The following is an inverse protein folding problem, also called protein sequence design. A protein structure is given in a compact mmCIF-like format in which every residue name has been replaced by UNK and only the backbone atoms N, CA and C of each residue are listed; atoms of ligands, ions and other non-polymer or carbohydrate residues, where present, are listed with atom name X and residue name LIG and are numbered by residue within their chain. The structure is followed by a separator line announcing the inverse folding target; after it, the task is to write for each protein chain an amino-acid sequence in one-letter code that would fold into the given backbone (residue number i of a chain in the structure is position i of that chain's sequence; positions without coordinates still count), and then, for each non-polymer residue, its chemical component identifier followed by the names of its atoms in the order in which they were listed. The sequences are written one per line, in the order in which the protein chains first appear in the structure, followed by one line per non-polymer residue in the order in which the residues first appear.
data_IF_416898105560
#
_entry.id   IF_416898105560
#
_cell.length_a   1.000
_cell.length_b   1.000
_cell.length_c   1.000
_cell.angle_alpha   90.00
_cell.angle_beta   90.00
_cell.angle_gamma   90.00
#
_symmetry.space_group_name_H-M   'P 1'
#
loop_
_entity.id
_entity.type
_entity.pdbx_description
1 polymer ?
#
# COMPACT_ATOMS: atom_id res chain seq x y z
N UNK A 1 41.93 -12.52 -19.56
CA UNK A 1 42.27 -12.44 -18.57
C UNK A 1 41.02 -11.66 -17.59
N UNK A 2 40.76 -10.60 -17.19
CA UNK A 2 40.32 -9.95 -16.33
C UNK A 2 38.62 -10.88 -15.95
N UNK A 3 38.03 -11.45 -16.89
CA UNK A 3 36.91 -12.23 -16.32
C UNK A 3 36.95 -13.72 -16.38
N UNK A 4 38.64 -14.04 -16.15
CA UNK A 4 38.80 -15.51 -14.93
C UNK A 4 38.65 -15.18 -13.37
N UNK A 5 39.36 -13.80 -13.39
CA UNK A 5 39.77 -13.39 -12.21
C UNK A 5 38.14 -12.99 -10.81
N UNK A 6 37.09 -12.47 -12.10
CA UNK A 6 35.74 -12.19 -11.52
C UNK A 6 35.09 -13.56 -11.48
N UNK A 7 35.19 -14.91 -12.72
CA UNK A 7 34.18 -15.67 -12.03
C UNK A 7 35.22 -16.57 -11.26
N UNK A 8 36.49 -16.42 -10.52
CA UNK A 8 36.66 -17.25 -9.41
C UNK A 8 36.84 -16.52 -8.28
N UNK A 9 36.38 -15.16 -8.09
CA UNK A 9 35.93 -14.70 -7.28
C UNK A 9 34.62 -14.79 -6.83
N UNK A 10 33.45 -15.16 -7.76
CA UNK A 10 32.35 -15.62 -7.42
C UNK A 10 32.22 -16.60 -6.68
N UNK A 11 32.44 -17.54 -7.33
CA UNK A 11 33.02 -19.39 -6.87
C UNK A 11 33.57 -19.21 -5.59
N UNK A 12 34.79 -18.54 -5.38
CA UNK A 12 35.08 -18.33 -3.70
C UNK A 12 34.10 -17.46 -2.80
N UNK A 13 33.02 -16.59 -3.68
CA UNK A 13 32.08 -15.85 -2.64
C UNK A 13 30.43 -16.91 -2.30
N UNK A 14 30.73 -17.88 -2.83
CA UNK A 14 29.59 -19.00 -2.30
C UNK A 14 29.75 -20.32 -1.87
N UNK A 15 31.41 -19.82 -1.12
CA UNK A 15 31.75 -20.73 0.00
C UNK A 15 31.84 -20.06 1.20
N UNK A 16 31.60 -18.84 1.33
CA UNK A 16 31.18 -18.45 2.62
C UNK A 16 30.30 -18.53 3.17
N UNK A 17 29.62 -19.84 3.92
CA UNK A 17 28.97 -20.01 4.60
C UNK A 17 28.70 -19.57 6.09
N UNK A 18 28.22 -17.96 5.92
CA UNK A 18 27.81 -17.90 7.66
C UNK A 18 26.67 -18.47 8.27
N UNK A 19 27.32 -20.03 8.75
CA UNK A 19 26.41 -21.01 9.45
C UNK A 19 26.27 -20.35 10.74
N UNK A 20 24.92 -20.43 11.15
CA UNK A 20 24.84 -19.60 12.73
C UNK A 20 25.44 -21.08 13.72
N UNK A 21 26.53 -20.20 14.51
CA UNK A 21 27.04 -21.34 15.56
C UNK A 21 25.78 -22.40 16.20
N UNK A 22 25.29 -23.57 15.71
CA UNK A 22 24.79 -24.19 16.12
C UNK A 22 25.23 -25.08 17.71
N UNK A 23 25.45 -24.04 18.42
CA UNK A 23 25.39 -24.46 19.82
C UNK A 23 24.86 -23.25 20.97
N UNK A 24 25.20 -23.68 21.98
CA UNK A 24 24.93 -22.41 23.14
C UNK A 24 25.78 -22.79 24.20
N UNK A 25 26.41 -21.75 25.13
CA UNK A 25 27.55 -21.37 25.90
C UNK A 25 26.63 -22.48 27.33
N UNK A 26 27.30 -23.37 27.74
CA UNK A 26 27.28 -23.78 28.94
C UNK A 26 28.20 -23.55 30.47
N UNK A 27 28.16 -23.11 31.60
CA UNK A 27 29.74 -22.98 32.42
C UNK A 27 28.68 -23.72 33.86
N UNK A 28 29.58 -24.65 34.33
CA UNK A 28 29.74 -25.36 35.65
C UNK A 28 30.94 -25.79 36.39
N UNK A 29 30.31 -25.74 37.78
CA UNK A 29 31.51 -26.18 38.53
C UNK A 29 31.31 -27.26 38.77
N UNK A 30 32.28 -28.40 38.55
CA UNK A 30 33.03 -29.78 38.46
C UNK A 30 33.24 -30.33 40.35
N UNK A 31 32.68 -30.93 40.73
CA UNK A 31 32.57 -31.59 42.29
C UNK A 31 32.81 -32.63 42.35
N UNK A 32 33.84 -33.22 43.00
CA UNK A 32 33.87 -35.18 43.11
C UNK A 32 32.73 -35.35 44.13
N UNK A 33 32.88 -36.63 44.38
CA UNK A 33 32.41 -37.59 45.53
C UNK A 33 32.09 -36.97 46.98
N UNK A 34 32.88 -36.03 47.00
CA UNK A 34 33.27 -35.57 48.63
C UNK A 34 32.13 -34.03 48.24
N UNK A 35 31.91 -33.53 47.11
CA UNK A 35 31.31 -32.39 47.61
C UNK A 35 32.49 -31.09 47.19
N UNK A 36 33.51 -31.49 47.12
CA UNK A 36 34.77 -30.36 46.64
C UNK A 36 34.64 -30.05 45.39
N UNK A 37 34.95 -28.76 44.87
CA UNK A 37 35.53 -28.14 43.72
C UNK A 37 36.89 -29.44 43.12
N UNK A 38 36.60 -29.83 41.73
CA UNK A 38 38.04 -30.69 40.69
C UNK A 38 38.76 -29.39 40.43
N UNK A 39 40.03 -29.03 41.60
CA UNK A 39 40.37 -27.86 40.73
C UNK A 39 41.59 -28.60 39.86
N UNK A 40 41.72 -27.63 38.66
CA UNK A 40 42.51 -28.03 37.39
C UNK A 40 42.72 -29.45 37.31
N UNK A 41 41.81 -29.70 36.88
CA UNK A 41 41.50 -31.71 36.98
C UNK A 41 41.18 -32.20 35.74
N UNK A 42 40.69 -32.89 34.98
CA UNK A 42 40.19 -33.49 33.61
C UNK A 42 39.03 -34.32 34.35
N UNK A 43 38.03 -33.16 33.53
CA UNK A 43 36.86 -33.91 33.54
C UNK A 43 36.59 -34.32 32.12
N UNK A 44 35.12 -35.71 32.25
CA UNK A 44 34.69 -35.60 31.08
C UNK A 44 32.96 -35.30 31.33
N UNK A 45 32.03 -34.79 30.04
CA UNK A 45 30.54 -34.43 30.61
C UNK A 45 29.98 -35.41 29.34
N UNK A 46 29.16 -35.95 29.63
CA UNK A 46 27.97 -36.18 28.77
C UNK A 46 26.87 -35.44 28.63
N UNK A 47 26.42 -34.60 27.77
CA UNK A 47 25.40 -33.94 27.50
C UNK A 47 24.22 -34.52 26.64
N UNK A 48 23.05 -34.71 26.96
CA UNK A 48 21.68 -35.26 26.34
C UNK A 48 21.20 -34.06 26.27
N UNK A 49 20.28 -33.94 25.35
CA UNK A 49 18.72 -33.51 24.94
C UNK A 49 17.46 -34.64 24.82
N UNK A 50 16.32 -34.24 25.81
CA UNK A 50 15.64 -35.09 25.88
C UNK A 50 14.12 -33.96 25.59
N UNK A 51 12.83 -35.11 25.11
CA UNK A 51 11.98 -34.61 24.80
C UNK A 51 11.00 -34.50 25.77
N UNK A 52 9.75 -33.22 26.04
CA UNK A 52 8.80 -33.13 26.68
C UNK A 52 9.04 -33.73 28.06
N UNK A 53 9.70 -35.09 28.50
CA UNK A 53 10.01 -34.69 29.79
C UNK A 53 11.47 -35.11 30.62
N UNK A 54 11.82 -35.34 31.62
CA UNK A 54 12.89 -34.97 32.26
C UNK A 54 13.85 -36.44 32.25
N UNK A 55 12.63 -37.43 31.68
CA UNK A 55 12.81 -39.06 31.58
C UNK A 55 12.52 -39.39 30.10
N UNK A 56 12.62 -38.25 29.23
CA UNK A 56 12.01 -38.95 28.02
C UNK A 56 12.82 -39.41 26.64
N UNK A 57 12.64 -38.96 25.94
CA UNK A 57 13.44 -40.24 24.42
C UNK A 57 14.59 -39.18 24.14
N UNK A 58 15.38 -39.61 24.31
CA UNK A 58 16.72 -39.26 23.98
C UNK A 58 16.70 -38.38 22.25
N UNK A 59 16.90 -36.85 22.04
CA UNK A 59 16.90 -36.83 20.51
C UNK A 59 18.51 -36.61 20.13
N UNK A 60 19.49 -36.06 20.70
CA UNK A 60 20.60 -36.05 20.47
C UNK A 60 21.98 -35.83 22.35
N UNK A 61 22.84 -36.65 21.77
CA UNK A 61 23.55 -36.58 23.22
C UNK A 61 25.46 -36.12 22.16
N UNK A 62 26.22 -35.99 23.07
CA UNK A 62 27.42 -35.45 22.83
C UNK A 62 28.62 -35.34 24.22
N UNK A 63 29.56 -36.05 23.84
CA UNK A 63 30.99 -35.86 24.76
C UNK A 63 31.71 -34.62 25.07
N UNK A 64 32.03 -34.15 25.37
CA UNK A 64 33.28 -33.09 26.35
C UNK A 64 34.30 -33.83 26.74
N UNK A 65 35.39 -33.43 26.80
CA UNK A 65 36.70 -33.70 27.76
C UNK A 65 37.49 -32.21 28.13
N UNK A 66 37.02 -31.75 29.43
CA UNK A 66 37.72 -30.64 29.78
C UNK A 66 38.59 -30.24 30.86
N UNK A 67 39.24 -29.70 30.97
CA UNK A 67 40.19 -29.71 32.19
C UNK A 67 39.48 -28.31 32.97
N UNK A 68 38.87 -28.55 33.91
CA UNK A 68 38.53 -27.26 34.86
C UNK A 68 39.30 -25.88 35.38
N UNK A 69 38.79 -25.10 36.02
CA UNK A 69 40.27 -23.96 36.11
C UNK A 69 40.65 -23.98 37.60
N UNK A 70 40.92 -23.38 38.87
CA UNK A 70 41.41 -23.43 40.54
C UNK A 70 40.30 -23.23 40.99
N UNK A 71 38.74 -22.97 40.56
CA UNK A 71 37.79 -22.97 41.10
C UNK A 71 36.63 -24.53 40.60
N UNK A 72 36.97 -25.22 39.81
CA UNK A 72 36.32 -26.67 39.88
C UNK A 72 35.47 -25.93 38.49
N UNK A 73 35.42 -24.51 37.60
CA UNK A 73 34.67 -24.28 36.51
C UNK A 73 35.09 -24.49 35.34
N UNK A 74 33.87 -25.18 34.35
CA UNK A 74 34.37 -25.84 32.79
C UNK A 74 33.65 -24.72 32.11
N UNK A 75 33.73 -24.17 30.87
CA UNK A 75 33.14 -24.08 29.98
C UNK A 75 32.99 -24.33 28.57
N UNK A 76 31.84 -24.96 28.70
CA UNK A 76 31.49 -25.78 26.98
C UNK A 76 30.70 -25.39 26.55
N UNK A 77 30.25 -25.49 24.94
CA UNK A 77 29.32 -25.12 24.06
C UNK A 77 28.53 -26.27 23.86
N UNK A 78 27.39 -26.48 24.43
CA UNK A 78 26.28 -27.63 23.83
C UNK A 78 26.00 -27.75 22.14
N UNK A 79 26.53 -28.53 21.70
CA UNK A 79 26.43 -28.56 20.25
C UNK A 79 27.45 -29.05 19.78
N UNK A 80 28.44 -28.70 19.95
CA UNK A 80 30.18 -28.40 19.36
C UNK A 80 30.86 -29.89 20.26
N UNK A 81 30.22 -30.40 20.47
CA UNK A 81 30.90 -31.96 21.33
C UNK A 81 31.01 -33.03 20.26
N UNK A 82 31.99 -34.40 20.85
CA UNK A 82 31.51 -35.60 19.69
C UNK A 82 30.25 -36.06 19.95
N UNK A 83 29.72 -35.71 19.38
CA UNK A 83 27.86 -36.24 19.00
C UNK A 83 28.16 -38.10 19.13
N UNK A 84 27.15 -38.84 19.58
CA UNK A 84 27.19 -40.08 19.54
C UNK A 84 25.87 -40.56 19.28
N UNK A 85 25.04 -39.57 19.46
CA UNK A 85 23.42 -39.83 19.15
C UNK A 85 22.91 -38.70 18.28
N UNK A 86 22.19 -38.97 16.95
CA UNK A 86 21.60 -37.60 16.40
C UNK A 86 22.30 -36.63 16.07
N UNK A 87 21.98 -35.46 15.96
CA UNK A 87 22.96 -34.43 14.87
C UNK A 87 22.32 -33.12 15.67
N UNK A 88 22.62 -32.34 16.38
CA UNK A 88 22.41 -31.04 17.06
C UNK A 88 21.38 -29.83 16.29
N UNK A 89 21.91 -30.34 14.89
CA UNK A 89 21.03 -29.08 14.15
C UNK A 89 19.59 -29.83 13.67
N UNK A 90 19.97 -31.51 14.01
CA UNK A 90 18.48 -32.20 13.66
C UNK A 90 17.70 -32.08 14.08
N UNK A 91 18.18 -31.35 15.47
CA UNK A 91 16.90 -31.25 16.74
C UNK A 91 15.75 -30.22 16.23
N UNK A 92 14.59 -30.69 16.51
CA UNK A 92 13.04 -29.90 16.13
C UNK A 92 13.31 -28.98 17.53
N UNK A 93 13.52 -27.78 17.00
CA UNK A 93 13.31 -26.41 18.26
C UNK A 93 12.16 -26.33 18.60
N UNK A 94 11.66 -26.31 17.70
CA UNK A 94 10.50 -25.10 17.31
C UNK A 94 9.13 -25.78 17.90
N UNK A 95 8.96 -27.29 18.14
CA UNK A 95 7.85 -27.73 18.78
C UNK A 95 8.30 -28.38 20.31
N UNK A 96 7.55 -29.02 21.07
CA UNK A 96 7.64 -29.54 22.38
C UNK A 96 8.42 -28.97 23.27
N UNK A 97 8.29 -29.74 24.50
CA UNK A 97 9.28 -29.04 25.28
C UNK A 97 10.97 -29.79 25.64
N UNK A 98 11.73 -29.20 25.64
CA UNK A 98 13.34 -29.70 25.63
C UNK A 98 13.62 -29.42 26.87
N UNK A 99 14.64 -31.22 27.32
CA UNK A 99 15.26 -30.58 28.82
C UNK A 99 17.13 -31.21 28.13
N UNK A 100 17.43 -30.33 29.08
CA UNK A 100 19.44 -30.98 28.86
C UNK A 100 19.90 -31.77 30.35
N UNK A 101 20.12 -33.18 29.44
CA UNK A 101 20.79 -33.86 31.18
C UNK A 101 21.72 -33.72 31.07
N UNK A 102 22.38 -33.68 32.50
CA UNK A 102 24.25 -33.16 32.26
C UNK A 102 24.50 -34.37 32.87
N UNK A 103 25.55 -35.36 32.48
CA UNK A 103 26.62 -36.63 33.02
C UNK A 103 27.78 -36.03 33.21
N UNK A 104 28.73 -36.62 34.37
CA UNK A 104 29.71 -36.30 34.04
C UNK A 104 30.70 -37.29 34.86
N UNK A 105 31.64 -37.90 34.35
CA UNK A 105 32.81 -38.72 35.32
C UNK A 105 33.96 -37.39 35.87
N UNK A 106 34.33 -37.44 37.40
CA UNK A 106 35.18 -36.95 37.78
C UNK A 106 36.62 -37.04 37.50
N UNK A 107 37.18 -38.33 37.09
CA UNK A 107 37.56 -39.19 36.89
C UNK A 107 38.75 -38.53 34.74
N UNK A 108 37.76 -37.85 34.02
CA UNK A 108 37.55 -38.07 32.54
C UNK A 108 37.65 -39.16 32.22
N UNK A 109 36.98 -40.38 32.81
CA UNK A 109 36.79 -41.01 32.24
C UNK A 109 35.66 -41.23 31.47
N UNK A 110 34.79 -42.36 31.43
CA UNK A 110 33.76 -43.16 30.55
C UNK A 110 32.10 -43.28 31.65
N UNK A 111 33.04 -43.08 33.03
CA UNK A 111 32.04 -43.51 33.69
C UNK A 111 31.14 -42.51 34.74
N UNK A 112 29.53 -41.85 33.60
CA UNK A 112 29.14 -40.77 33.60
C UNK A 112 28.37 -41.22 34.71
N UNK A 113 28.13 -39.63 35.68
CA UNK A 113 26.98 -39.95 36.50
C UNK A 113 26.18 -38.79 36.23
N UNK A 114 25.25 -38.66 36.65
CA UNK A 114 23.56 -37.91 36.33
C UNK A 114 24.63 -36.67 37.66
N UNK A 115 24.03 -35.70 36.63
CA UNK A 115 23.95 -34.70 37.70
C UNK A 115 22.97 -33.75 37.75
N UNK A 116 22.18 -33.77 36.28
CA UNK A 116 20.95 -32.76 36.75
C UNK A 116 20.60 -32.83 35.04
N UNK A 117 19.31 -32.54 35.44
CA UNK A 117 18.35 -32.67 34.58
C UNK A 117 17.23 -31.47 34.43
N UNK A 118 17.36 -30.57 33.72
CA UNK A 118 16.35 -29.17 33.68
C UNK A 118 16.24 -28.88 32.18
N UNK A 119 14.66 -28.28 32.36
CA UNK A 119 13.95 -28.06 31.33
C UNK A 119 15.08 -26.69 30.85
N UNK A 120 15.03 -27.01 28.97
CA UNK A 120 15.24 -25.72 28.62
C UNK A 120 14.44 -24.60 28.49
N UNK A 121 14.13 -23.69 29.29
CA UNK A 121 13.58 -22.32 28.94
C UNK A 121 14.20 -21.49 28.00
N UNK A 122 13.02 -20.67 27.42
CA UNK A 122 13.03 -19.97 26.45
C UNK A 122 13.82 -18.52 27.12
N UNK A 123 15.07 -18.09 26.52
CA UNK A 123 15.59 -16.49 26.85
C UNK A 123 15.27 -15.41 26.04
N UNK A 124 15.46 -14.01 27.07
CA UNK A 124 14.67 -12.85 26.29
C UNK A 124 14.71 -12.51 25.34
N UNK A 125 16.07 -12.76 24.49
CA UNK A 125 16.11 -12.47 23.35
C UNK A 125 15.66 -13.16 22.16
N UNK A 126 15.59 -14.94 22.68
CA UNK A 126 14.29 -15.97 21.96
C UNK A 126 13.30 -15.78 22.12
N UNK A 127 12.19 -14.89 22.98
CA UNK A 127 10.74 -14.22 23.14
C UNK A 127 10.58 -13.57 22.09
N UNK A 128 11.41 -12.92 21.67
CA UNK A 128 11.30 -11.64 20.40
C UNK A 128 11.22 -12.87 18.98
N UNK A 129 11.98 -13.90 19.24
CA UNK A 129 11.44 -14.51 17.59
C UNK A 129 10.14 -15.44 17.92
N UNK A 130 9.29 -15.06 18.72
CA UNK A 130 8.27 -15.55 19.09
C UNK A 130 6.68 -14.91 17.93
N UNK A 131 7.50 -13.48 17.70
CA UNK A 131 6.53 -13.42 16.64
C UNK A 131 7.06 -12.95 15.01
N UNK A 132 7.87 -13.65 14.78
CA UNK A 132 9.02 -14.04 13.72
C UNK A 132 8.71 -15.69 12.74
N UNK A 133 8.92 -16.08 14.02
CA UNK A 133 8.69 -17.81 13.12
C UNK A 133 7.72 -18.58 13.51
N UNK A 134 6.82 -18.58 12.43
CA UNK A 134 5.65 -19.28 12.34
C UNK A 134 6.02 -20.27 11.46
N UNK A 135 6.23 -22.18 11.81
CA UNK A 135 5.90 -22.71 10.67
C UNK A 135 5.67 -22.45 9.21
N UNK A 136 5.99 -23.65 8.46
CA UNK A 136 5.60 -23.56 6.91
C UNK A 136 4.25 -23.36 6.89
N UNK A 137 3.98 -22.57 6.11
CA UNK A 137 2.71 -21.52 5.72
C UNK A 137 1.80 -20.84 6.50
N UNK A 138 2.75 -20.77 8.08
CA UNK A 138 2.02 -19.89 9.21
C UNK A 138 2.12 -17.99 8.49
N UNK A 139 3.00 -18.10 7.92
CA UNK A 139 2.96 -16.39 7.65
C UNK A 139 3.44 -15.57 9.36
N UNK A 140 4.14 -14.36 9.03
CA UNK A 140 4.59 -13.15 9.36
C UNK A 140 3.09 -12.62 10.23
N UNK A 141 2.80 -12.40 11.42
CA UNK A 141 1.33 -11.22 11.51
C UNK A 141 2.14 -10.48 11.90
N UNK A 142 1.45 -9.14 11.44
CA UNK A 142 1.51 -7.74 11.98
C UNK A 142 0.78 -7.22 12.49
N UNK A 143 0.58 -6.41 13.45
CA UNK A 143 -0.26 -5.83 14.46
C UNK A 143 -0.34 -4.23 13.99
N UNK A 144 -1.36 -3.68 13.62
CA UNK A 144 -1.63 -2.13 13.61
C UNK A 144 -1.57 -1.73 14.83
N UNK A 145 -1.48 -0.12 14.89
CA UNK A 145 -1.53 0.19 16.07
C UNK A 145 -3.35 0.28 16.77
N UNK A 146 -3.80 -0.14 15.67
CA UNK A 146 -5.25 -0.15 16.19
C UNK A 146 -5.68 -1.26 16.59
N UNK A 147 -4.57 -2.31 16.74
CA UNK A 147 -4.64 -4.28 17.08
C UNK A 147 -5.10 -4.59 16.34
N UNK A 148 -5.28 -4.17 14.80
CA UNK A 148 -5.88 -5.33 13.89
C UNK A 148 -4.24 -6.12 13.48
N UNK A 149 -4.54 -7.15 13.27
CA UNK A 149 -4.00 -8.61 12.74
C UNK A 149 -3.38 -8.22 11.05
N UNK A 150 -2.48 -8.29 10.60
CA UNK A 150 -2.35 -8.80 9.03
C UNK A 150 -1.45 -9.91 8.82
N UNK A 151 -1.53 -10.49 8.33
CA UNK A 151 -0.89 -12.18 7.68
C UNK A 151 -0.36 -11.49 6.55
N UNK A 152 1.27 -12.24 6.52
CA UNK A 152 2.33 -11.93 5.09
C UNK A 152 2.42 -13.45 5.24
N UNK A 153 1.82 -14.20 3.74
CA UNK A 153 2.24 -15.38 3.91
C UNK A 153 2.88 -15.53 2.39
N UNK A 154 3.66 -16.51 1.73
CA UNK A 154 3.94 -17.62 0.83
C UNK A 154 3.30 -18.56 0.36
N UNK A 155 2.69 -18.98 -0.64
CA UNK A 155 2.05 -19.77 -0.97
C UNK A 155 3.41 -21.03 -1.94
N UNK A 156 2.69 -21.88 -1.82
CA UNK A 156 3.36 -23.31 -2.06
C UNK A 156 3.99 -23.26 -3.59
N UNK A 157 3.27 -21.98 -4.46
CA UNK A 157 3.83 -21.51 -5.66
C UNK A 157 4.48 -20.61 -5.90
N UNK A 158 5.37 -20.57 -4.48
CA UNK A 158 5.93 -19.03 -4.29
C UNK A 158 5.23 -17.27 -4.21
N UNK A 159 3.99 -17.23 -4.47
CA UNK A 159 3.29 -16.34 -4.15
C UNK A 159 3.46 -15.50 -2.95
N UNK A 160 3.74 -14.50 -2.98
CA UNK A 160 3.90 -13.45 -1.46
C UNK A 160 2.44 -13.28 -1.66
N UNK A 161 1.49 -13.20 -0.73
CA UNK A 161 0.24 -12.79 -0.65
C UNK A 161 0.23 -11.83 0.96
N UNK A 162 -0.11 -10.60 0.01
CA UNK A 162 -0.05 -9.37 0.98
C UNK A 162 -1.18 -8.94 1.33
N UNK A 163 -2.07 -8.92 3.08
CA UNK A 163 -3.49 -8.16 2.75
C UNK A 163 -3.28 -7.38 2.56
N UNK A 164 -3.79 -7.21 0.94
CA UNK A 164 -4.65 -5.90 0.25
C UNK A 164 -6.08 -6.71 0.17
N UNK A 165 -7.01 -6.56 0.81
CA UNK A 165 -8.39 -6.71 0.15
C UNK A 165 -8.20 -7.13 -1.21
N UNK A 166 -7.86 -8.01 -2.61
CA UNK A 166 -8.39 -8.31 -3.63
C UNK A 166 -9.79 -8.53 -3.14
N UNK A 167 -10.95 -7.58 -2.70
CA UNK A 167 -12.45 -7.74 -2.84
C UNK A 167 -12.07 -7.02 -4.16
N UNK A 168 -13.21 -7.06 -4.92
CA UNK A 168 -13.52 -6.32 -5.82
C UNK A 168 -15.46 -5.64 -5.62
N UNK A 169 -15.29 -4.71 -4.45
CA UNK A 169 -15.69 -4.00 -3.64
C UNK A 169 -15.61 -2.72 -5.06
N UNK A 170 -16.57 -2.58 -6.10
CA UNK A 170 -16.89 -1.59 -6.85
C UNK A 170 -17.31 -0.34 -5.76
N UNK A 171 -16.74 0.25 -4.79
CA UNK A 171 -16.13 1.10 -3.87
C UNK A 171 -15.52 2.00 -4.06
N UNK A 172 -15.74 3.13 -4.68
CA UNK A 172 -15.12 4.53 -4.65
C UNK A 172 -14.31 4.86 -3.51
N UNK A 173 -13.38 5.54 -3.19
CA UNK A 173 -13.24 6.41 -1.91
C UNK A 173 -13.98 7.26 -2.14
N UNK A 174 -14.30 7.59 -0.82
CA UNK A 174 -15.35 8.55 -0.35
C UNK A 174 -14.83 10.13 -0.56
N UNK A 175 -14.04 10.27 -0.66
CA UNK A 175 -13.32 11.30 -1.30
C UNK A 175 -12.44 10.76 -2.67
N UNK A 176 -12.32 11.40 -3.99
CA UNK A 176 -11.39 11.43 -4.56
C UNK A 176 -10.78 12.71 -5.68
N UNK A 177 -9.64 13.06 -5.17
CA UNK A 177 -9.21 14.01 -5.95
C UNK A 177 -8.41 13.88 -7.26
N UNK A 178 -8.34 14.60 -8.30
CA UNK A 178 -7.56 14.62 -9.56
C UNK A 178 -6.48 15.59 -9.35
N UNK A 179 -5.23 14.70 -9.90
CA UNK A 179 -3.89 15.78 -9.93
C UNK A 179 -3.25 15.39 -11.20
N UNK A 180 -1.91 16.12 -11.82
CA UNK A 180 -1.83 15.59 -12.82
C UNK A 180 -0.42 16.20 -13.22
N UNK A 181 -0.06 16.41 -14.35
CA UNK A 181 1.20 17.27 -15.19
C UNK A 181 0.47 18.79 -15.04
N UNK A 182 -0.81 19.00 -14.94
CA UNK A 182 -1.31 20.39 -14.93
C UNK A 182 -1.07 21.61 -13.92
N UNK A 183 -0.67 20.36 -12.53
CA UNK A 183 -0.30 20.76 -10.98
C UNK A 183 1.09 20.68 -10.65
N UNK A 184 1.85 19.76 -11.98
CA UNK A 184 3.07 19.39 -11.86
C UNK A 184 2.74 18.05 -10.05
N UNK A 185 1.71 17.17 -10.90
CA UNK A 185 1.28 16.32 -9.76
C UNK A 185 1.55 16.80 -7.75
N UNK A 186 1.14 17.56 -7.82
CA UNK A 186 0.83 18.42 -6.49
C UNK A 186 -0.37 18.12 -5.48
N UNK A 187 -0.04 17.26 -4.96
CA UNK A 187 -1.38 16.58 -3.62
C UNK A 187 -1.84 17.50 -3.26
N UNK A 188 -1.32 18.84 -3.15
CA UNK A 188 -1.87 19.83 -1.98
C UNK A 188 -2.62 20.86 -3.18
N UNK A 189 -2.21 20.87 -4.27
CA UNK A 189 -3.66 21.56 -5.09
C UNK A 189 -4.57 20.95 -6.42
N UNK A 190 -4.65 19.56 -5.28
CA UNK A 190 -5.35 18.26 -6.19
C UNK A 190 -6.90 18.66 -6.19
N UNK A 191 -7.90 18.39 -7.34
CA UNK A 191 -9.49 18.89 -7.71
C UNK A 191 -9.98 17.97 -6.92
N UNK A 192 -11.38 18.33 -6.26
CA UNK A 192 -12.13 17.12 -5.86
C UNK A 192 -13.13 17.00 -6.57
N UNK A 193 -13.13 15.53 -7.19
CA UNK A 193 -14.27 14.88 -7.63
C UNK A 193 -15.61 15.13 -6.97
N UNK A 194 -16.61 15.89 -7.54
CA UNK A 194 -17.88 15.84 -7.36
C UNK A 194 -19.26 14.70 -6.76
N UNK A 195 -19.87 14.58 -6.23
CA UNK A 195 -20.86 13.07 -5.95
C UNK A 195 -20.28 11.61 -5.67
N UNK A 196 -21.16 11.17 -4.98
CA UNK A 196 -20.82 9.95 -4.25
C UNK A 196 -21.01 8.50 -5.43
N UNK A 197 -21.15 8.72 -6.09
CA UNK A 197 -21.64 7.09 -7.31
C UNK A 197 -21.07 7.37 -8.26
N UNK A 198 -21.05 8.85 -8.73
CA UNK A 198 -20.03 8.60 -9.98
C UNK A 198 -18.94 9.93 -9.94
N UNK A 199 -17.83 10.06 -9.78
CA UNK A 199 -17.37 10.91 -9.25
C UNK A 199 -16.89 11.72 -10.65
N UNK A 200 -17.65 12.65 -10.56
CA UNK A 200 -17.09 13.76 -11.69
C UNK A 200 -16.24 15.34 -11.42
N UNK A 201 -15.71 15.56 -12.34
CA UNK A 201 -15.02 16.79 -12.26
C UNK A 201 -14.62 17.35 -13.62
N UNK A 202 -14.28 18.75 -14.17
CA UNK A 202 -13.92 19.42 -15.26
C UNK A 202 -13.26 19.99 -15.52
N UNK A 203 -12.53 19.99 -16.47
CA UNK A 203 -10.98 20.88 -16.70
C UNK A 203 -10.59 21.09 -17.68
N UNK A 204 -9.69 22.26 -18.60
CA UNK A 204 -9.52 22.22 -19.67
C UNK A 204 -7.99 21.16 -19.68
N UNK A 205 -7.11 20.32 -20.50
CA UNK A 205 -6.44 19.25 -20.21
C UNK A 205 -5.51 19.40 -21.89
N UNK A 206 -4.30 19.94 -21.83
CA UNK A 206 -3.56 19.97 -22.84
C UNK A 206 -3.79 18.13 -23.39
N UNK A 207 -2.90 17.88 -24.26
CA UNK A 207 -2.42 16.95 -24.81
C UNK A 207 -1.52 16.32 -24.88
N UNK A 208 -1.49 15.21 -24.12
CA UNK A 208 -0.58 14.02 -23.39
C UNK A 208 -0.36 14.71 -22.09
N UNK A 209 -1.49 15.78 -21.34
CA UNK A 209 -2.00 15.43 -19.81
C UNK A 209 -1.53 14.25 -19.26
N UNK A 210 -1.08 14.14 -18.17
CA UNK A 210 -1.58 13.02 -17.47
C UNK A 210 -2.27 12.98 -16.22
N UNK A 211 -2.69 12.33 -15.68
CA UNK A 211 -4.18 12.56 -14.53
C UNK A 211 -3.74 11.22 -13.34
N UNK A 212 -3.36 11.69 -12.22
CA UNK A 212 -3.79 10.43 -11.60
C UNK A 212 -4.61 10.57 -9.84
N UNK A 213 -5.36 9.78 -9.02
CA UNK A 213 -5.74 9.69 -8.19
C UNK A 213 -5.59 10.09 -6.98
N UNK A 214 -6.01 10.77 -5.84
CA UNK A 214 -5.61 10.56 -4.78
C UNK A 214 -6.81 10.08 -3.84
N UNK A 215 -6.70 9.64 -2.19
CA UNK A 215 -8.21 9.75 -1.41
C UNK A 215 -8.06 11.04 -0.61
N UNK A 216 -6.81 11.62 -0.53
CA UNK A 216 -6.82 13.22 0.52
C UNK A 216 -6.12 13.90 -0.33
N UNK A 217 -5.73 15.05 -0.30
CA UNK A 217 -5.03 16.39 -0.70
C UNK A 217 -4.07 16.63 0.16
N UNK A 218 -3.29 15.19 -0.06
CA UNK A 218 -1.54 15.55 0.82
C UNK A 218 -0.68 14.13 0.32
N UNK A 219 0.25 14.42 0.18
CA UNK A 219 1.38 13.41 -0.21
C UNK A 219 1.37 12.40 0.65
N UNK A 220 0.79 11.63 1.33
CA UNK A 220 0.92 10.60 2.22
C UNK A 220 -0.35 9.84 1.68
N UNK A 221 -1.68 10.80 1.07
CA UNK A 221 -2.56 10.01 0.93
C UNK A 221 -2.59 8.42 -0.20
N UNK A 222 -3.35 7.71 -0.25
CA UNK A 222 -3.55 6.50 -1.28
C UNK A 222 -3.48 7.29 -2.53
N UNK A 223 -2.43 6.45 -3.54
CA UNK A 223 -2.59 7.27 -4.55
C UNK A 223 -3.11 5.72 -5.50
N UNK A 224 -3.98 6.37 -6.34
CA UNK A 224 -4.31 5.59 -7.56
C UNK A 224 -3.90 6.07 -9.20
N UNK A 225 -4.11 5.17 -9.74
CA UNK A 225 -4.03 5.43 -11.20
C UNK A 225 -5.06 4.20 -12.34
N UNK A 226 -4.31 4.29 -13.35
CA UNK A 226 -5.51 3.12 -14.28
C UNK A 226 -4.70 1.84 -14.39
N UNK A 227 -5.10 0.97 -14.96
CA UNK A 227 -5.08 -0.15 -15.34
C UNK A 227 -4.48 -0.39 -16.93
N UNK A 228 -4.06 -1.55 -17.62
CA UNK A 228 -4.32 -1.56 -18.90
C UNK A 228 -5.81 -1.29 -19.41
N UNK A 229 -6.82 -1.51 -19.28
CA UNK A 229 -8.29 -1.27 -19.18
C UNK A 229 -9.06 -0.22 -19.19
N UNK A 230 -8.12 0.76 -18.30
CA UNK A 230 -8.52 2.45 -18.28
C UNK A 230 -9.24 2.21 -16.34
N UNK A 231 -9.12 1.13 -15.51
CA UNK A 231 -9.75 0.64 -14.78
C UNK A 231 -9.19 1.23 -13.35
N UNK A 232 -9.52 1.89 -12.19
CA UNK A 232 -8.49 2.52 -11.19
C UNK A 232 -8.64 1.47 -10.22
N UNK A 233 -7.51 1.99 -10.49
CA UNK A 233 -6.70 0.47 -9.13
C UNK A 233 -5.39 1.33 -8.37
N UNK A 234 -5.15 1.00 -7.25
CA UNK A 234 -4.00 1.61 -6.14
C UNK A 234 -2.85 1.18 -6.96
N UNK A 235 -2.14 2.12 -7.01
CA UNK A 235 -0.62 2.80 -7.40
C UNK A 235 -0.60 2.35 -8.87
N UNK A 236 -1.48 2.35 -9.71
CA UNK A 236 -1.19 2.43 -11.28
C UNK A 236 -0.94 3.29 -11.85
N UNK A 237 -0.81 3.25 -13.42
CA UNK A 237 0.13 4.22 -14.30
C UNK A 237 -0.99 5.47 -14.65
N UNK A 238 -0.40 6.50 -14.71
CA UNK A 238 -1.21 7.90 -15.09
C UNK A 238 -2.04 7.41 -16.11
N UNK A 239 -3.04 8.04 -16.18
CA UNK A 239 -4.38 8.30 -17.31
C UNK A 239 -3.66 9.46 -18.07
N UNK A 240 -3.73 8.87 -19.42
CA UNK A 240 -3.19 9.85 -20.37
C UNK A 240 -4.31 10.36 -21.15
N UNK A 241 -4.41 11.68 -21.80
CA UNK A 241 -4.74 13.04 -22.46
C UNK A 241 -4.66 12.95 -23.67
N UNK A 242 -5.49 12.82 -24.11
CA UNK A 242 -5.41 11.96 -26.17
C UNK A 242 -5.43 14.00 -26.83
N UNK A 243 -5.85 14.61 -26.41
CA UNK A 243 -5.98 15.58 -27.46
C UNK A 243 -6.11 17.44 -26.56
N UNK A 244 -6.22 18.04 -26.76
CA UNK A 244 -5.84 19.31 -26.06
C UNK A 244 -7.72 19.63 -26.17
N UNK A 245 -8.55 19.68 -25.15
CA UNK A 245 -9.91 20.06 -25.09
C UNK A 245 -10.32 20.59 -23.58
N UNK A 246 -11.61 20.88 -23.72
CA UNK A 246 -12.09 20.71 -21.87
C UNK A 246 -12.70 19.46 -21.84
N UNK A 247 -12.36 18.61 -21.01
CA UNK A 247 -13.01 17.41 -20.19
C UNK A 247 -14.02 17.50 -19.40
N UNK A 248 -14.60 16.63 -19.60
CA UNK A 248 -15.35 15.98 -18.35
C UNK A 248 -14.70 14.69 -17.39
N UNK A 249 -14.33 14.86 -16.57
CA UNK A 249 -13.46 13.36 -15.97
C UNK A 249 -14.44 12.37 -15.31
N UNK A 250 -14.74 11.34 -15.46
CA UNK A 250 -15.51 10.39 -14.85
C UNK A 250 -15.33 9.52 -14.09
N UNK A 251 -15.35 8.76 -12.90
CA UNK A 251 -14.91 7.99 -12.19
C UNK A 251 -16.13 6.98 -11.95
N UNK A 252 -16.70 5.99 -12.19
CA UNK A 252 -17.93 5.38 -12.00
C UNK A 252 -17.78 4.57 -11.38
N UNK A 253 -18.77 4.12 -10.47
CA UNK A 253 -18.47 3.03 -9.19
C UNK A 253 -19.53 1.36 -10.00
N UNK A 254 -18.86 1.33 -10.88
CA UNK A 254 -19.01 -0.23 -11.82
C UNK A 254 -18.04 -1.49 -11.00
N UNK A 255 -18.63 -2.52 -11.90
CA UNK A 255 -17.16 -3.53 -11.90
C UNK A 255 -15.87 -2.62 -12.53
N UNK A 256 -14.76 -2.59 -11.79
CA UNK A 256 -13.41 -2.13 -12.54
C UNK A 256 -13.54 -0.51 -12.27
N UNK A 257 -14.45 -0.04 -11.96
CA UNK A 257 -14.02 1.83 -11.59
C UNK A 257 -13.71 2.06 -13.15
N UNK A 258 -14.04 2.37 -13.62
CA UNK A 258 -13.45 2.80 -15.03
C UNK A 258 -13.31 4.09 -15.08
N UNK A 259 -12.60 4.92 -15.10
CA UNK A 259 -11.87 6.19 -15.56
C UNK A 259 -12.65 6.46 -16.80
N UNK A 260 -13.09 7.73 -17.03
CA UNK A 260 -13.25 8.09 -18.58
C UNK A 260 -12.99 9.43 -18.82
N UNK A 261 -12.94 9.92 -20.13
CA UNK A 261 -12.77 11.45 -20.24
C UNK A 261 -13.31 11.83 -21.58
N UNK A 262 -14.17 12.62 -21.24
CA UNK A 262 -14.93 13.12 -22.09
C UNK A 262 -14.44 14.72 -22.94
N UNK A 263 -13.51 14.48 -24.11
CA UNK A 263 -13.83 15.49 -24.66
C UNK A 263 -14.95 16.36 -25.19
N UNK A 264 -14.88 17.69 -24.69
CA UNK A 264 -16.70 18.27 -25.33
C UNK A 264 -16.64 19.96 -25.25
N UNK A 265 -17.45 20.19 -26.17
CA UNK A 265 -18.12 21.95 -25.83
C UNK A 265 -19.27 21.72 -25.16
N UNK A 266 -19.26 23.02 -23.92
CA UNK A 266 -20.47 22.52 -23.63
C UNK A 266 -21.79 23.39 -24.47
N UNK A 267 -22.86 23.04 -24.67
CA UNK A 267 -24.67 23.27 -25.68
C UNK A 267 -24.97 24.52 -24.50
N UNK A 268 -25.96 25.15 -25.33
CA UNK A 268 -26.81 26.43 -24.90
C UNK A 268 -28.50 25.13 -24.89
N UNK A 269 -28.94 25.36 -23.73
CA UNK A 269 -30.69 24.93 -23.60
C UNK A 269 -31.26 26.27 -23.69
N UNK A 270 -31.92 26.39 -24.47
CA UNK A 270 -32.84 27.39 -24.75
C UNK A 270 -34.35 27.48 -24.87
N UNK A 271 -34.67 28.23 -23.44
CA UNK A 271 -36.38 28.23 -23.38
C UNK A 271 -37.13 29.45 -24.08
N UNK A 272 -37.05 28.38 -25.56
CA UNK A 272 -37.32 29.92 -26.21
C UNK A 272 -37.82 29.51 -28.03
N UNK A 273 -38.66 30.33 -28.36
CA UNK A 273 -39.27 29.89 -30.11
C UNK A 273 -38.44 31.19 -30.97
N UNK A 274 -37.17 30.75 -31.25
CA UNK A 274 -36.89 31.54 -32.94
C UNK A 274 -35.45 32.46 -32.60
N UNK A 275 -34.99 32.88 -31.23
CA UNK A 275 -33.66 32.67 -30.97
C UNK A 275 -32.05 32.31 -31.56
N UNK A 276 -31.33 32.92 -32.44
CA UNK A 276 -30.03 31.60 -32.89
C UNK A 276 -28.64 31.82 -31.41
N UNK A 277 -28.51 30.93 -31.67
CA UNK A 277 -26.58 30.80 -30.93
C UNK A 277 -25.63 30.90 -31.90
N UNK A 278 -24.76 31.36 -31.52
CA UNK A 278 -23.61 31.11 -31.77
C UNK A 278 -23.12 30.05 -31.75
N UNK A 279 -21.84 29.04 -32.39
CA UNK A 279 -21.19 28.20 -31.58
C UNK A 279 -20.46 28.81 -30.68
N UNK A 280 -20.18 27.95 -29.45
CA UNK A 280 -18.85 28.19 -28.75
C UNK A 280 -17.78 28.09 -28.90
N UNK A 281 -16.68 29.36 -27.99
CA UNK A 281 -15.46 29.63 -28.31
C UNK A 281 -14.91 29.30 -26.96
N UNK A 282 -14.07 28.44 -26.65
CA UNK A 282 -13.22 28.31 -25.12
C UNK A 282 -11.56 29.08 -25.59
N UNK A 283 -11.39 29.98 -24.82
CA UNK A 283 -10.13 30.47 -24.54
C UNK A 283 -9.35 30.41 -23.48
N UNK A 284 -8.37 29.01 -23.83
CA UNK A 284 -7.53 28.38 -22.71
C UNK A 284 -6.88 29.44 -21.31
N UNK A 285 -6.33 30.74 -22.09
CA UNK A 285 -5.51 31.53 -21.39
C UNK A 285 -6.18 32.11 -20.45
N UNK A 286 -7.43 32.25 -20.62
CA UNK A 286 -8.53 33.17 -19.31
C UNK A 286 -9.63 32.09 -18.77
N UNK A 287 -9.19 30.77 -19.22
CA UNK A 287 -10.28 29.51 -18.77
C UNK A 287 -11.63 29.68 -19.47
N UNK A 288 -12.09 30.66 -19.96
CA UNK A 288 -13.57 30.94 -20.29
C UNK A 288 -13.84 30.57 -21.81
N UNK A 289 -15.56 30.14 -21.32
CA UNK A 289 -16.31 29.67 -22.71
C UNK A 289 -17.03 31.48 -22.75
N UNK A 290 -17.07 31.17 -24.09
CA UNK A 290 -18.06 32.44 -24.65
C UNK A 290 -19.07 32.18 -26.03
N UNK A 291 -20.45 32.30 -26.07
CA UNK A 291 -21.07 32.61 -27.16
C UNK A 291 -22.27 33.67 -27.40
N UNK A 292 -22.55 34.27 -28.34
CA UNK A 292 -23.20 35.01 -28.86
C UNK A 292 -25.06 34.43 -28.82
N UNK A 293 -25.55 35.30 -28.25
CA UNK A 293 -27.35 35.24 -28.88
C UNK A 293 -27.98 36.12 -29.67
N UNK A 294 -28.11 36.43 -30.15
CA UNK A 294 -28.88 37.06 -31.27
C UNK A 294 -30.54 37.36 -31.63
N UNK A 295 -31.01 38.40 -32.06
CA UNK A 295 -32.53 38.51 -31.95
C UNK A 295 -33.54 38.68 -31.12
N UNK A 296 -32.85 38.11 -29.67
CA UNK A 296 -33.37 37.81 -28.69
C UNK A 296 -34.57 39.25 -28.47
N UNK A 297 -35.88 39.33 -27.76
CA UNK A 297 -36.90 39.85 -27.49
C UNK A 297 -37.70 39.46 -26.60
N UNK A 298 -38.30 40.29 -25.66
CA UNK A 298 -39.10 39.88 -24.55
C UNK A 298 -40.45 39.36 -25.05
N UNK A 299 -40.66 38.96 -25.82
CA UNK A 299 -41.78 37.40 -26.89
C UNK A 299 -41.03 36.42 -27.28
N UNK A 300 -39.48 36.18 -27.61
CA UNK A 300 -39.26 34.94 -28.05
C UNK A 300 -38.16 34.27 -27.33
N UNK A 301 -37.48 34.94 -26.41
CA UNK A 301 -36.53 34.52 -25.55
C UNK A 301 -37.37 34.67 -23.94
N UNK A 302 -36.97 33.38 -22.96
CA UNK A 302 -37.63 33.76 -21.82
C UNK A 302 -36.42 32.99 -20.56
N UNK A 303 -35.36 32.40 -21.47
CA UNK A 303 -33.90 32.09 -20.97
C UNK A 303 -32.96 30.90 -21.32
N UNK A 304 -32.09 30.92 -20.51
CA UNK A 304 -31.03 29.67 -21.11
C UNK A 304 -30.46 28.93 -20.03
N UNK A 305 -30.04 27.96 -20.51
CA UNK A 305 -29.01 27.00 -19.35
C UNK A 305 -27.62 26.79 -19.71
N UNK A 306 -26.58 26.46 -19.47
CA UNK A 306 -25.30 25.74 -20.10
C UNK A 306 -25.79 24.35 -20.10
N UNK A 307 -25.94 23.58 -20.85
CA UNK A 307 -25.44 21.83 -21.06
C UNK A 307 -24.33 21.62 -20.80
N UNK A 308 -24.01 20.99 -19.96
CA UNK A 308 -22.75 20.19 -19.53
C UNK A 308 -22.85 18.45 -19.64
N UNK A 309 -23.01 17.94 -21.01
CA UNK A 309 -23.40 16.75 -21.95
C UNK A 309 -23.30 16.19 -22.90
N UNK A 310 -21.82 15.39 -21.95
CA UNK A 310 -20.83 14.65 -23.33
C UNK A 310 -21.51 13.70 -23.91
N UNK A 311 -21.41 13.55 -24.85
CA UNK A 311 -21.82 12.11 -25.77
C UNK A 311 -21.14 10.67 -25.10
N UNK A 312 -22.05 10.79 -24.87
CA UNK A 312 -21.36 8.84 -23.81
C UNK A 312 -21.21 8.66 -22.20
N UNK A 313 -21.25 10.19 -21.47
CA UNK A 313 -21.26 10.73 -20.35
C UNK A 313 -22.69 10.57 -19.65
N UNK A 314 -22.53 9.77 -18.45
CA UNK A 314 -23.41 9.68 -17.77
C UNK A 314 -23.68 10.62 -16.33
N UNK A 315 -24.94 11.21 -16.17
CA UNK A 315 -25.39 11.97 -15.49
C UNK A 315 -24.92 13.49 -16.26
N UNK A 316 -25.89 13.86 -17.12
CA UNK A 316 -26.26 15.64 -17.83
C UNK A 316 -26.53 16.39 -16.97
N UNK A 317 -25.40 17.47 -17.37
CA UNK A 317 -25.88 18.76 -16.15
C UNK A 317 -26.21 19.79 -16.43
N UNK A 318 -27.00 20.80 -16.12
CA UNK A 318 -27.64 21.85 -16.67
C UNK A 318 -27.25 23.07 -14.96
N UNK A 319 -26.40 23.87 -15.91
CA UNK A 319 -26.11 25.01 -15.60
C UNK A 319 -26.83 26.34 -15.17
N UNK A 320 -27.82 26.96 -14.32
CA UNK A 320 -28.47 27.92 -14.26
C UNK A 320 -28.16 28.90 -13.38
N UNK A 321 -28.51 29.70 -12.71
CA UNK A 321 -29.01 30.73 -11.94
C UNK A 321 -30.24 30.92 -10.94
N UNK A 322 -30.30 30.40 -9.54
CA UNK A 322 -31.31 30.90 -9.02
C UNK A 322 -31.42 32.24 -8.18
N UNK A 323 -29.99 32.67 -7.77
CA UNK A 323 -30.27 34.46 -7.53
C UNK A 323 -29.99 35.02 -8.47
N UNK A 324 -30.30 35.25 -9.54
CA UNK A 324 -29.74 36.07 -10.21
C UNK A 324 -28.34 36.59 -10.03
N UNK A 325 -27.44 36.29 -9.27
CA UNK A 325 -25.95 37.00 -8.97
C UNK A 325 -24.72 36.79 -9.76
N UNK A 326 -25.49 36.23 -11.29
CA UNK A 326 -24.17 35.67 -11.92
C UNK A 326 -23.17 34.80 -12.06
N UNK A 327 -23.23 33.54 -10.96
CA UNK A 327 -23.09 32.33 -10.33
C UNK A 327 -23.77 31.31 -10.79
N UNK A 328 -22.95 30.20 -11.39
CA UNK A 328 -23.60 28.83 -11.83
C UNK A 328 -23.96 28.19 -10.76
N UNK A 329 -25.67 27.80 -10.88
CA UNK A 329 -26.44 26.81 -9.67
C UNK A 329 -26.38 25.37 -10.78
N UNK A 330 -25.70 24.13 -10.17
CA UNK A 330 -26.66 22.92 -10.78
C UNK A 330 -28.06 22.45 -10.87
N UNK A 331 -28.67 22.99 -12.04
CA UNK A 331 -29.64 22.40 -11.80
C UNK A 331 -30.54 23.85 -11.79
N UNK A 332 -29.89 24.81 -11.54
CA UNK A 332 -30.24 26.21 -11.06
C UNK A 332 -31.35 26.82 -12.20
N UNK A 333 -31.95 28.01 -12.15
CA UNK A 333 -33.00 28.57 -12.77
C UNK A 333 -32.45 29.23 -14.22
N UNK A 334 -33.79 29.33 -14.85
CA UNK A 334 -33.09 29.83 -16.10
C UNK A 334 -32.52 31.32 -16.29
N UNK A 335 -31.36 31.18 -16.73
CA UNK A 335 -30.66 32.94 -16.79
C UNK A 335 -31.45 33.33 -17.68
N UNK A 336 -31.79 34.98 -17.70
CA UNK A 336 -32.88 36.02 -18.19
C UNK A 336 -31.38 36.57 -18.92
N UNK A 337 -32.23 37.38 -20.08
CA UNK A 337 -31.42 38.43 -20.86
C UNK A 337 -31.61 39.43 -19.79
N UNK A 338 -30.87 40.92 -19.66
CA UNK A 338 -31.86 41.78 -19.23
C UNK A 338 -32.06 42.77 -19.85
N UNK A 339 -33.14 43.59 -19.69
CA UNK A 339 -33.63 45.15 -20.67
C UNK A 339 -34.43 44.22 -21.97
N UNK A 340 -34.81 43.26 -21.61
CA UNK A 340 -35.31 42.89 -23.74
C UNK A 340 -36.65 43.62 -23.66
N UNK A 341 -36.94 43.83 -25.37
CA UNK A 341 -38.33 44.62 -25.54
C UNK A 341 -38.90 44.02 -26.53
N UNK A 342 -39.97 44.60 -27.23
CA UNK A 342 -39.92 44.09 -28.55
C UNK A 342 -39.29 44.10 -29.64
N UNK A 343 -38.16 45.24 -29.76
CA UNK A 343 -37.05 45.31 -30.71
C UNK A 343 -35.97 43.84 -29.92
N UNK A 344 -35.26 43.73 -31.30
CA UNK A 344 -34.44 42.64 -31.24
C UNK A 344 -32.73 42.77 -30.37
N UNK A 345 -32.58 42.73 -29.68
CA UNK A 345 -31.14 42.74 -28.97
C UNK A 345 -30.02 41.37 -29.17
N UNK A 346 -29.24 41.58 -29.30
CA UNK A 346 -28.27 40.73 -29.26
C UNK A 346 -27.02 40.87 -28.04
N UNK A 347 -26.17 40.17 -27.46
CA UNK A 347 -25.80 39.83 -26.36
C UNK A 347 -24.64 38.80 -26.57
N UNK A 348 -23.57 39.00 -26.06
CA UNK A 348 -22.41 38.69 -25.16
C UNK A 348 -22.59 37.68 -24.03
N UNK A 349 -22.30 36.23 -24.12
CA UNK A 349 -22.10 35.62 -22.72
C UNK A 349 -20.53 35.05 -22.78
N UNK A 350 -20.24 35.32 -21.68
CA UNK A 350 -18.97 34.51 -21.54
C UNK A 350 -18.82 34.24 -19.95
N UNK A 351 -18.23 33.34 -19.54
CA UNK A 351 -18.35 31.89 -18.23
C UNK A 351 -17.13 31.48 -18.46
N UNK A 352 -16.47 31.24 -17.10
CA UNK A 352 -15.93 29.63 -16.91
C UNK A 352 -16.67 28.80 -16.02
N UNK A 353 -16.13 27.70 -16.15
CA UNK A 353 -16.81 26.21 -15.48
C UNK A 353 -15.56 26.08 -14.68
N UNK A 354 -15.71 26.07 -13.47
CA UNK A 354 -14.76 25.36 -12.45
C UNK A 354 -14.95 23.99 -11.90
N UNK A 355 -13.88 23.50 -11.32
CA UNK A 355 -13.19 21.71 -11.52
C UNK A 355 -14.92 20.78 -10.86
N UNK A 356 -15.88 21.54 -10.23
CA UNK A 356 -16.90 21.02 -9.72
C UNK A 356 -18.29 21.35 -10.35
N UNK A 357 -18.39 22.13 -11.32
CA UNK A 357 -19.25 22.48 -12.21
C UNK A 357 -19.55 23.84 -11.78
N UNK A 358 -19.04 24.65 -10.75
CA UNK A 358 -19.86 25.80 -10.38
C UNK A 358 -19.05 27.32 -11.47
N UNK A 359 -19.15 27.98 -11.12
CA UNK A 359 -18.66 29.15 -11.99
C UNK A 359 -19.19 30.42 -12.05
N UNK A 360 -18.60 31.35 -12.89
CA UNK A 360 -19.73 32.87 -12.90
C UNK A 360 -19.89 33.21 -14.56
N UNK A 361 -20.74 33.68 -15.11
CA UNK A 361 -20.76 34.69 -16.60
C UNK A 361 -21.18 35.74 -16.16
N UNK A 362 -21.00 36.68 -17.07
CA UNK A 362 -21.47 37.84 -17.86
C UNK A 362 -22.08 38.23 -18.92
N UNK A 363 -22.91 38.81 -18.86
CA UNK A 363 -23.81 39.19 -20.02
C UNK A 363 -23.65 40.70 -20.55
N UNK A 364 -22.86 40.89 -21.96
CA UNK A 364 -22.63 42.31 -22.30
C UNK A 364 -23.85 42.44 -23.94
N UNK A 365 -24.34 43.48 -23.57
CA UNK A 365 -24.46 44.10 -25.07
C UNK A 365 -23.70 43.73 -25.86
N UNK A 366 -24.37 43.70 -26.99
CA UNK A 366 -23.51 43.74 -28.70
C UNK A 366 -23.77 44.85 -29.49
#
# INVERSE_FOLDING_TARGET
MKKLYATIGLFLATLVSAQVPQAFSYQTIAFNASGAPIANGNVSFKISILENTATGPVLYTETHTKTTNAKGLVNLNIGQGTSSTGTFAGINWGTNTKFVKVEMDPQGGSNYTNVGVNQLMSVPYAQVSKTVVTGAGQGITLVSPNGTNYTLNVSDSGTLNLPASSGSSSQLPANLYVYGTYNNFNAASADLLRTNVTKIGYKYLPANSQIKFIAAPNASAQNYGSDSQGNLVINGTAFNISSNGFYKIEVTNNPGNPIKTFNFSPDVLLNTYGSTQSPFTYTPATNKFSFNITGATSTNFTGFKISLSPGGATNSEALGDNLNDGNFDIGGSWITLPNLTTTPKSFKIEFNINFDATGSYTITPL
#
